data_IF_354355230380
#
_entry.id   IF_354355230380
#
_cell.length_a   1.000
_cell.length_b   1.000
_cell.length_c   1.000
_cell.angle_alpha   90.00
_cell.angle_beta   90.00
_cell.angle_gamma   90.00
#
_symmetry.space_group_name_H-M   'P 1'
#
loop_
_entity.id
_entity.type
_entity.pdbx_description
1 polymer ?
#
# COMPACT_ATOMS: atom_id res chain seq x y z
N UNK A 1 -7.37 0.83 -5.85
CA UNK A 1 -6.68 1.52 -5.04
C UNK A 1 -5.34 1.26 -4.66
N UNK A 2 -4.81 3.01 -4.77
CA UNK A 2 -2.72 2.09 -4.46
C UNK A 2 -2.61 2.42 -3.06
N UNK A 3 -1.95 1.75 -2.31
CA UNK A 3 -1.31 2.07 -0.99
C UNK A 3 -0.32 1.93 -0.85
N UNK A 4 0.42 3.60 -0.17
CA UNK A 4 1.50 3.55 -0.28
C UNK A 4 2.38 3.44 1.47
N UNK A 5 3.52 2.87 1.30
CA UNK A 5 4.43 2.59 2.28
C UNK A 5 5.50 3.02 2.74
N UNK A 6 5.87 4.58 3.99
CA UNK A 6 6.97 5.04 4.59
C UNK A 6 7.32 6.80 3.14
N UNK A 7 7.16 6.82 2.12
CA UNK A 7 7.59 7.36 1.49
C UNK A 7 6.58 8.50 1.02
N UNK A 8 5.44 8.82 1.26
CA UNK A 8 4.38 9.51 0.50
C UNK A 8 4.87 11.11 1.26
N UNK A 9 5.14 11.55 2.10
CA UNK A 9 5.70 12.75 2.61
C UNK A 9 6.36 13.57 1.35
N UNK A 10 6.87 13.06 0.71
CA UNK A 10 7.82 13.26 -0.57
C UNK A 10 7.21 13.75 -2.23
N UNK A 11 6.53 12.47 -2.53
CA UNK A 11 6.65 12.04 -3.53
C UNK A 11 5.49 10.93 -3.44
N UNK A 12 4.03 11.04 -4.18
CA UNK A 12 3.09 9.71 -3.97
C UNK A 12 2.45 9.94 -5.68
N UNK A 13 2.42 8.45 -5.50
CA UNK A 13 1.40 8.63 -7.25
C UNK A 13 0.29 9.54 -6.78
N UNK A 14 -0.19 10.10 -8.15
CA UNK A 14 -2.21 10.76 -7.79
C UNK A 14 -2.63 9.37 -7.50
N UNK A 15 -3.54 10.28 -6.63
CA UNK A 15 -4.94 9.11 -6.22
C UNK A 15 -4.74 8.44 -5.23
N UNK A 16 -3.08 7.99 -4.69
CA UNK A 16 -2.95 7.00 -3.85
C UNK A 16 -2.87 7.34 -2.52
N UNK A 17 -3.64 6.40 -1.64
CA UNK A 17 -3.51 6.86 -0.37
C UNK A 17 -2.35 6.44 0.59
N UNK A 18 -2.10 7.11 1.33
CA UNK A 18 -1.02 6.11 2.87
C UNK A 18 -1.60 5.88 3.84
N UNK A 19 -0.88 4.48 4.09
CA UNK A 19 -1.69 3.67 4.88
C UNK A 19 -0.24 3.06 5.49
N UNK A 20 0.39 4.02 6.87
CA UNK A 20 1.96 3.25 7.61
C UNK A 20 1.79 1.92 8.18
N UNK A 21 2.18 1.32 7.99
CA UNK A 21 2.62 -0.32 7.91
C UNK A 21 2.33 -0.49 9.60
N UNK A 22 3.10 0.56 10.37
CA UNK A 22 2.83 0.59 12.18
C UNK A 22 1.71 0.47 12.81
N UNK A 23 0.54 1.33 11.81
CA UNK A 23 -0.81 1.87 12.25
C UNK A 23 -1.81 1.05 11.49
N UNK A 24 -1.29 0.27 10.31
CA UNK A 24 -2.30 -0.18 9.52
C UNK A 24 -3.20 -1.51 10.14
N UNK A 25 -2.91 -2.00 11.10
CA UNK A 25 -3.50 -3.42 11.55
C UNK A 25 -3.10 -3.05 12.93
N UNK A 26 -4.46 -3.40 13.83
CA UNK A 26 -4.83 -3.51 15.22
C UNK A 26 -4.29 -4.40 16.00
N UNK A 27 -3.73 -4.48 17.55
CA UNK A 27 -3.10 -5.84 17.87
C UNK A 27 -3.64 -7.12 17.88
N UNK A 28 -5.20 -7.16 17.53
CA UNK A 28 -5.78 -8.36 16.93
C UNK A 28 -5.31 -8.47 15.87
N UNK A 29 -4.63 -7.56 14.78
CA UNK A 29 -4.01 -8.21 13.43
C UNK A 29 -5.63 -8.06 12.65
N UNK A 30 -6.75 -7.63 12.88
CA UNK A 30 -7.43 -6.71 12.20
C UNK A 30 -7.11 -5.58 11.31
N UNK A 31 -7.68 -5.44 10.43
CA UNK A 31 -7.01 -4.04 9.16
C UNK A 31 -7.72 -2.91 10.28
N UNK A 32 -6.93 -1.97 10.63
CA UNK A 32 -7.52 -0.80 11.49
C UNK A 32 -7.76 0.45 10.34
N UNK A 33 -9.22 0.07 9.67
CA UNK A 33 -9.31 0.95 8.53
C UNK A 33 -10.80 1.17 8.41
N UNK A 34 -11.27 2.51 8.21
CA UNK A 34 -12.29 2.95 7.55
C UNK A 34 -12.17 3.60 6.33
N UNK A 35 -10.33 3.25 5.80
CA UNK A 35 -9.77 3.82 4.63
C UNK A 35 -10.02 2.88 3.34
N UNK A 36 -9.71 1.27 4.33
CA UNK A 36 -9.91 0.07 3.01
C UNK A 36 -11.03 -0.50 3.23
N UNK A 37 -11.98 -0.15 3.72
CA UNK A 37 -13.37 -0.80 4.15
C UNK A 37 -13.97 -0.31 2.52
N UNK A 38 -13.95 0.95 2.17
CA UNK A 38 -14.34 0.89 0.58
C UNK A 38 -13.39 0.07 -0.22
N UNK A 39 -12.93 -0.42 -0.43
CA UNK A 39 -12.22 -0.67 -1.48
C UNK A 39 -12.39 -2.59 -1.65
N UNK A 40 -13.03 -3.12 -0.73
CA UNK A 40 -13.93 -3.93 -0.88
C UNK A 40 -14.05 -4.71 -2.21
N UNK A 41 -13.97 -5.51 -2.62
CA UNK A 41 -14.71 -5.78 -4.18
C UNK A 41 -13.46 -4.88 -5.22
N UNK A 42 -12.57 -4.00 -5.02
CA UNK A 42 -11.63 -3.23 -5.86
C UNK A 42 -10.59 -4.21 -5.88
N UNK A 43 -9.36 -4.02 -7.24
CA UNK A 43 -8.18 -4.14 -6.97
C UNK A 43 -7.31 -3.29 -5.87
N UNK A 44 -6.53 -3.87 -5.11
CA UNK A 44 -5.97 -2.97 -4.09
C UNK A 44 -4.66 -3.26 -4.92
N UNK A 45 -3.62 -2.27 -5.28
CA UNK A 45 -2.37 -2.49 -5.28
C UNK A 45 -1.62 -2.04 -4.22
N UNK A 46 -0.40 -2.65 -3.84
CA UNK A 46 0.17 -2.45 -2.48
C UNK A 46 1.68 -2.22 -3.17
N UNK A 47 2.15 -0.20 -3.00
CA UNK A 47 3.42 0.21 -3.07
C UNK A 47 4.03 0.71 -1.88
N UNK A 48 5.38 -0.41 -1.47
CA UNK A 48 6.07 0.37 -0.64
C UNK A 48 7.76 0.65 -1.05
N UNK A 49 8.75 0.46 -0.51
CA UNK A 49 9.97 0.49 -0.90
C UNK A 49 10.38 -0.42 -1.13
N UNK A 50 10.89 -0.92 -2.56
CA UNK A 50 11.78 -2.14 -2.92
C UNK A 50 13.12 -2.67 -1.91
N UNK A 51 13.52 -1.61 -1.09
CA UNK A 51 14.45 -1.47 0.16
C UNK A 51 14.47 -2.95 1.33
N UNK A 52 12.69 -2.95 1.52
CA UNK A 52 12.14 -3.36 2.29
C UNK A 52 10.91 -4.59 1.86
N UNK A 53 10.51 -5.30 3.05
CA UNK A 53 9.50 -6.43 2.99
C UNK A 53 8.25 -6.01 3.12
N UNK A 54 8.28 -4.80 3.81
CA UNK A 54 6.52 -4.39 3.95
C UNK A 54 5.80 -4.81 3.60
N UNK A 55 5.73 -3.98 2.13
CA UNK A 55 4.53 -4.15 0.94
C UNK A 55 4.44 -5.77 0.96
N UNK A 56 5.45 -6.24 0.37
CA UNK A 56 4.85 -8.24 0.67
C UNK A 56 4.16 -8.71 1.80
N UNK A 57 4.33 -8.26 3.11
CA UNK A 57 3.74 -8.47 4.19
C UNK A 57 2.39 -8.11 4.68
N UNK A 58 2.32 -6.82 4.11
CA UNK A 58 1.34 -6.04 4.16
C UNK A 58 0.19 -6.67 2.98
N UNK A 59 0.50 -7.46 1.63
CA UNK A 59 -0.10 -7.80 0.99
C UNK A 59 -0.67 -9.06 1.44
N UNK A 60 0.34 -10.07 1.99
CA UNK A 60 0.31 -11.65 2.71
C UNK A 60 -0.68 -11.11 3.55
N UNK A 61 -0.73 -10.20 4.73
CA UNK A 61 -1.93 -9.97 5.60
C UNK A 61 -3.36 -9.39 5.32
N UNK A 62 -3.04 -8.75 3.75
CA UNK A 62 -5.00 -8.27 3.48
C UNK A 62 -5.40 -9.65 2.88
N UNK A 63 -4.60 -10.61 2.42
CA UNK A 63 -4.72 -12.10 1.66
C UNK A 63 -5.91 -12.67 2.89
N UNK A 64 -5.01 -12.65 3.57
CA UNK A 64 -5.23 -13.69 5.24
C UNK A 64 -6.98 -12.94 6.09
N UNK A 65 -7.13 -11.56 5.31
CA UNK A 65 -8.35 -10.82 5.75
C UNK A 65 -9.01 -11.18 4.75
N UNK A 66 -9.46 -11.85 4.17
CA UNK A 66 -10.54 -12.03 2.47
C UNK A 66 -10.47 -10.81 1.67
N UNK A 67 -9.23 -10.20 1.19
CA UNK A 67 -9.21 -9.08 0.23
C UNK A 67 -8.63 -10.11 -0.69
N UNK A 68 -9.43 -10.43 -2.04
CA UNK A 68 -9.10 -11.68 -2.63
C UNK A 68 -8.59 -10.88 -4.17
N UNK A 69 -8.39 -9.71 -4.17
CA UNK A 69 -7.23 -8.65 -5.34
C UNK A 69 -6.29 -7.91 -4.80
N UNK A 70 -5.45 -8.45 -4.46
CA UNK A 70 -4.01 -7.56 -3.83
C UNK A 70 -3.23 -8.30 -4.92
N UNK A 71 -2.41 -7.19 -4.66
CA UNK A 71 -0.60 -7.10 -5.66
C UNK A 71 -0.16 -6.50 -5.33
N UNK A 72 1.24 -6.19 -5.17
CA UNK A 72 2.62 -5.04 -4.97
C UNK A 72 3.36 -5.05 -6.15
N UNK A 73 3.62 -3.86 -6.15
CA UNK A 73 4.28 -3.33 -7.29
C UNK A 73 5.85 -4.08 -7.42
N UNK A 74 6.47 -4.41 -8.10
CA UNK A 74 7.98 -5.17 -8.29
C UNK A 74 8.49 -3.85 -8.33
N UNK A 75 9.97 -4.00 -7.40
CA UNK A 75 10.69 -2.67 -7.44
C UNK A 75 9.87 -1.41 -6.85
N UNK A 76 8.96 -1.52 -6.50
CA UNK A 76 8.14 -0.63 -5.28
C UNK A 76 8.67 0.78 -5.74
N UNK A 77 8.35 1.49 -5.14
CA UNK A 77 8.51 3.05 -5.36
C UNK A 77 9.28 3.64 -6.60
N UNK A 78 10.89 2.81 -5.94
CA UNK A 78 12.07 3.50 -6.55
C UNK A 78 11.88 2.78 -8.34
N UNK A 79 10.69 1.82 -8.77
CA UNK A 79 11.15 2.23 -9.99
C UNK A 79 9.71 3.45 -10.50
N UNK A 80 8.44 3.59 -10.02
CA UNK A 80 7.98 4.60 -10.01
C UNK A 80 8.71 5.88 -10.35
N UNK A 81 9.47 6.08 -9.58
CA UNK A 81 10.17 7.35 -9.64
C UNK A 81 11.34 7.86 -10.82
N UNK A 82 11.70 6.62 -11.59
CA UNK A 82 12.21 6.36 -12.44
C UNK A 82 10.91 6.86 -14.08
N UNK A 83 9.91 7.25 -13.60
CA UNK A 83 8.74 7.10 -14.31
C UNK A 83 8.28 8.29 -15.01
N UNK A 84 8.72 9.39 -13.64
CA UNK A 84 7.93 10.55 -13.57
C UNK A 84 6.64 10.76 -13.40
N UNK A 85 5.85 9.48 -12.95
CA UNK A 85 4.53 9.24 -12.80
C UNK A 85 4.12 9.80 -11.42
N UNK A 86 5.11 10.30 -10.78
CA UNK A 86 4.81 10.44 -8.71
C UNK A 86 4.97 12.04 -8.98
N UNK A 87 3.86 12.59 -8.40
CA UNK A 87 4.01 13.96 -8.11
C UNK A 87 4.41 14.35 -6.85
N UNK A 88 4.88 15.22 -6.96
CA UNK A 88 5.67 15.79 -5.44
C UNK A 88 4.30 16.26 -4.55
N UNK A 89 4.19 15.82 -3.41
CA UNK A 89 3.23 16.44 -2.03
C UNK A 89 3.69 17.71 -1.84
#
# INVERSE_FOLDING_TARGET
>A
MSLMCSTYSKEALPSSINIPYATAFTADGTLDSAVIFCSKGKIVIIIGSCKDKLSSEFATRLVRLEYSHVCTLHGGIEVLRKTGLLVSK
#
